data_IF_200348771041
#
_entry.id   IF_200348771041
#
_cell.length_a   1.000
_cell.length_b   1.000
_cell.length_c   1.000
_cell.angle_alpha   90.00
_cell.angle_beta   90.00
_cell.angle_gamma   90.00
#
_symmetry.space_group_name_H-M   'P 1'
#
loop_
_entity.id
_entity.type
_entity.pdbx_description
1 polymer ?
#
# COMPACT_ATOMS: atom_id res chain seq x y z
N UNK A 1 13.28 -2.82 11.31
CA UNK A 1 12.40 -2.57 10.39
C UNK A 1 13.17 -1.84 8.99
N UNK A 2 12.22 -2.45 7.65
CA UNK A 2 12.84 -1.85 6.31
C UNK A 2 12.19 -1.77 5.90
N UNK A 3 12.25 -0.18 5.47
CA UNK A 3 11.15 0.76 4.69
C UNK A 3 11.56 0.53 2.85
N UNK A 4 10.58 0.60 1.99
CA UNK A 4 10.84 0.68 0.80
C UNK A 4 10.23 2.08 0.10
N UNK A 5 11.25 2.73 -0.60
CA UNK A 5 10.27 4.07 -0.82
C UNK A 5 10.36 3.22 -2.64
N UNK A 6 8.84 3.68 -3.23
CA UNK A 6 8.21 3.37 -4.72
C UNK A 6 8.45 4.93 -4.89
N UNK A 7 9.24 4.69 -6.37
CA UNK A 7 8.83 5.93 -7.17
C UNK A 7 8.36 5.67 -8.80
N UNK A 8 7.31 5.95 -8.95
CA UNK A 8 7.10 6.05 -10.76
C UNK A 8 6.97 7.04 -11.35
N UNK A 9 7.65 6.40 -12.79
CA UNK A 9 7.60 7.39 -13.80
C UNK A 9 7.12 6.84 -15.53
N UNK A 10 6.97 7.99 -16.18
CA UNK A 10 6.66 7.92 -17.37
C UNK A 10 4.73 7.11 -17.26
N UNK A 11 4.32 7.52 -18.35
CA UNK A 11 2.74 7.24 -18.78
C UNK A 11 2.68 5.45 -18.46
N UNK A 12 2.87 4.61 -18.92
CA UNK A 12 3.34 3.41 -18.84
C UNK A 12 3.26 2.95 -17.50
N UNK A 13 4.88 3.60 -17.10
CA UNK A 13 4.77 3.47 -15.45
C UNK A 13 4.20 3.68 -14.34
N UNK A 14 3.24 4.96 -14.52
CA UNK A 14 2.35 5.22 -13.55
C UNK A 14 1.22 4.07 -13.62
N UNK A 15 0.70 3.91 -14.66
CA UNK A 15 -0.40 3.01 -15.01
C UNK A 15 -0.35 2.16 -13.94
N UNK A 16 1.53 0.98 -14.33
CA UNK A 16 1.38 -0.20 -13.35
C UNK A 16 1.16 -0.21 -12.04
N UNK A 17 2.11 0.80 -11.65
CA UNK A 17 2.14 1.96 -10.26
C UNK A 17 0.86 1.99 -9.55
N UNK A 18 0.14 2.12 -10.09
CA UNK A 18 -1.62 2.70 -10.08
C UNK A 18 -2.18 1.41 -9.63
N UNK A 19 -2.21 0.54 -10.54
CA UNK A 19 -2.18 -1.37 -10.27
C UNK A 19 -1.82 -1.84 -8.88
N UNK A 20 -0.17 -1.47 -8.91
CA UNK A 20 0.43 -2.30 -7.74
C UNK A 20 0.16 -1.56 -6.61
N UNK A 21 -0.58 -0.67 -6.50
CA UNK A 21 -0.81 0.03 -5.07
C UNK A 21 -2.54 -0.44 -4.94
N UNK A 22 -2.92 -0.50 -5.75
CA UNK A 22 -4.71 -0.82 -5.65
C UNK A 22 -5.01 -2.40 -5.61
N UNK A 23 -3.59 -3.38 -5.68
CA UNK A 23 -3.74 -4.73 -5.20
C UNK A 23 -3.10 -5.02 -3.73
N UNK A 24 -1.70 -3.99 -3.56
CA UNK A 24 -1.35 -4.20 -1.92
C UNK A 24 -2.34 -3.47 -1.24
N UNK A 25 -2.92 -2.27 -1.53
CA UNK A 25 -4.09 -1.76 -0.41
C UNK A 25 -4.98 -2.76 -0.01
N UNK A 26 -5.93 -3.87 -1.33
CA UNK A 26 -6.68 -4.82 -1.14
C UNK A 26 -6.37 -5.79 -0.42
N UNK A 27 -4.73 -6.14 -0.29
CA UNK A 27 -4.36 -7.51 -0.14
C UNK A 27 -4.24 -7.12 1.72
N UNK A 28 -4.07 -5.55 2.04
CA UNK A 28 -3.90 -5.40 3.26
C UNK A 28 -4.75 -4.29 4.04
N UNK A 29 -6.27 -4.73 3.35
CA UNK A 29 -7.24 -4.27 3.81
C UNK A 29 -7.43 -2.45 4.02
N UNK A 30 -6.75 -1.54 2.79
CA UNK A 30 -6.40 -0.37 3.15
C UNK A 30 -7.93 0.13 2.23
N UNK A 31 -8.69 0.80 2.69
CA UNK A 31 -9.57 1.44 1.84
C UNK A 31 -9.21 2.49 1.28
N UNK A 32 -9.99 3.24 -0.20
CA UNK A 32 -9.18 4.55 -0.41
C UNK A 32 -8.81 5.75 0.16
N UNK A 33 -9.76 6.21 1.32
CA UNK A 33 -9.48 6.89 2.17
C UNK A 33 -8.43 7.06 3.59
N UNK A 34 -7.60 5.73 3.30
CA UNK A 34 -6.58 5.17 3.97
C UNK A 34 -6.57 4.47 5.35
N UNK A 35 -8.10 4.05 5.54
CA UNK A 35 -8.31 3.40 6.85
C UNK A 35 -8.48 1.63 6.53
N UNK A 36 -7.89 1.25 7.81
CA UNK A 36 -7.73 0.07 7.75
C UNK A 36 -9.50 -0.48 8.04
N UNK A 37 -9.86 -1.55 6.98
CA UNK A 37 -10.96 -2.26 7.19
C UNK A 37 -10.79 -3.76 7.13
N UNK A 38 -9.55 -4.20 7.16
CA UNK A 38 -9.51 -5.75 7.23
C UNK A 38 -10.08 -6.38 8.29
N UNK A 39 -9.78 -7.66 8.34
CA UNK A 39 -10.52 -8.75 9.67
C UNK A 39 -9.51 -9.46 9.90
N UNK A 40 -8.10 -9.56 9.60
CA UNK A 40 -6.61 -10.46 10.01
C UNK A 40 -5.36 -9.00 10.52
N UNK A 41 -5.17 -9.89 12.10
CA UNK A 41 -4.12 -8.88 11.97
C UNK A 41 -2.62 -9.24 11.26
N UNK A 42 -2.10 -10.23 10.46
CA UNK A 42 -1.23 -10.39 9.51
C UNK A 42 -1.42 -9.19 7.98
N UNK A 43 -2.54 -8.34 7.93
CA UNK A 43 -2.15 -7.35 6.93
C UNK A 43 -1.79 -6.30 7.72
N UNK A 44 -2.03 -6.14 9.35
CA UNK A 44 -1.15 -5.16 9.71
C UNK A 44 0.55 -5.27 9.58
N UNK A 45 0.85 -7.01 9.32
CA UNK A 45 2.18 -7.43 9.63
C UNK A 45 3.33 -6.62 8.79
N UNK A 46 3.94 -6.13 9.12
CA UNK A 46 5.48 -4.98 8.09
C UNK A 46 3.96 -4.31 7.09
N UNK A 47 3.22 -3.99 7.27
CA UNK A 47 2.18 -2.49 6.53
C UNK A 47 3.52 -1.74 6.40
N UNK A 48 4.17 -1.19 7.57
CA UNK A 48 5.09 0.11 7.75
C UNK A 48 6.28 -0.47 6.65
N UNK A 49 6.21 -1.25 5.47
CA UNK A 49 7.23 -1.60 4.65
C UNK A 49 6.72 -0.84 3.57
N UNK A 50 5.56 -0.22 2.78
CA UNK A 50 5.16 0.59 2.39
C UNK A 50 4.65 1.45 2.43
N UNK A 51 3.59 1.94 3.74
CA UNK A 51 2.55 3.00 4.23
C UNK A 51 3.45 3.26 5.17
N UNK A 52 3.37 4.66 5.44
CA UNK A 52 3.22 5.37 6.78
C UNK A 52 1.71 5.56 7.24
N UNK A 53 2.11 5.53 9.05
CA UNK A 53 0.94 5.99 9.64
C UNK A 53 0.66 7.45 10.13
N UNK A 54 -0.19 8.02 9.35
CA UNK A 54 -0.57 9.34 9.24
C UNK A 54 -1.40 9.95 10.75
N UNK A 55 -1.47 10.41 11.06
CA UNK A 55 -2.24 11.38 12.30
C UNK A 55 -3.39 11.94 11.87
#
# INVERSE_FOLDING_TARGET
>A
MREIVHIQAGQCGNQIGAKFWEVISDEHGIDPSGNYVGDSDLQLERISVYYNEAS
#
